data_IF_385744512310
#
_entry.id   IF_385744512310
#
_cell.length_a   1.000
_cell.length_b   1.000
_cell.length_c   1.000
_cell.angle_alpha   90.00
_cell.angle_beta   90.00
_cell.angle_gamma   90.00
#
_symmetry.space_group_name_H-M   'P 1'
#
loop_
_entity.id
_entity.type
_entity.pdbx_description
1 polymer ?
#
# COMPACT_ATOMS: atom_id res chain seq x y z
N UNK A 1 5.17 1.12 -18.88
CA UNK A 1 3.79 1.19 -20.63
C UNK A 1 3.19 2.72 -20.35
N UNK A 2 3.25 3.82 -21.28
CA UNK A 2 2.46 4.65 -21.90
C UNK A 2 0.99 4.43 -21.72
N UNK A 3 0.53 5.50 -21.25
CA UNK A 3 -0.86 5.79 -21.28
C UNK A 3 -2.00 4.17 -20.27
N UNK A 4 -1.27 4.31 -19.21
CA UNK A 4 -1.66 3.09 -17.65
C UNK A 4 -1.63 3.55 -16.56
N UNK A 5 -2.90 3.33 -15.68
CA UNK A 5 -3.10 3.64 -14.95
C UNK A 5 -3.29 2.42 -13.55
N UNK A 6 -2.73 2.97 -12.35
CA UNK A 6 -3.24 1.85 -11.65
C UNK A 6 -3.78 2.76 -10.09
N UNK A 7 -4.36 1.97 -9.81
CA UNK A 7 -4.96 2.42 -8.33
C UNK A 7 -4.58 1.27 -7.22
N UNK A 8 -3.97 2.20 -6.20
CA UNK A 8 -3.35 1.39 -5.11
C UNK A 8 -3.55 2.41 -4.13
N UNK A 9 -3.67 1.57 -2.93
CA UNK A 9 -3.53 2.74 -1.55
C UNK A 9 -2.61 3.52 -0.83
N UNK A 10 -2.72 4.50 -0.64
CA UNK A 10 -1.64 5.67 -0.11
C UNK A 10 -1.58 4.77 1.13
N UNK A 11 -0.36 4.22 1.92
CA UNK A 11 0.22 3.84 3.11
C UNK A 11 1.24 4.20 3.67
N UNK A 12 1.74 5.26 3.33
CA UNK A 12 2.93 5.97 3.63
C UNK A 12 2.96 7.65 3.52
N UNK A 13 3.53 8.94 3.98
CA UNK A 13 2.91 10.01 3.39
C UNK A 13 4.73 10.83 3.38
N UNK A 14 4.61 12.03 3.05
CA UNK A 14 5.80 12.30 2.55
C UNK A 14 7.16 12.52 3.45
N UNK A 15 8.27 12.66 3.26
CA UNK A 15 9.01 12.18 4.84
C UNK A 15 9.17 11.07 5.67
N UNK A 16 8.16 10.08 5.57
CA UNK A 16 7.84 8.99 6.45
C UNK A 16 9.16 7.89 5.77
N UNK A 17 9.83 7.25 7.00
CA UNK A 17 11.06 6.03 6.67
C UNK A 17 10.08 4.97 6.94
N UNK A 18 9.35 4.22 5.47
CA UNK A 18 8.54 2.99 5.90
C UNK A 18 9.13 2.05 5.42
N UNK A 19 8.68 0.85 6.78
CA UNK A 19 9.46 -0.48 6.86
C UNK A 19 8.03 -1.31 6.49
N UNK A 20 8.39 -2.90 6.50
CA UNK A 20 7.29 -4.04 6.88
C UNK A 20 7.85 -4.79 7.71
N UNK A 21 7.25 -4.84 8.83
CA UNK A 21 7.91 -5.90 9.91
C UNK A 21 6.23 -6.84 10.16
N UNK A 22 6.61 -7.94 10.04
CA UNK A 22 5.56 -8.96 10.61
C UNK A 22 4.46 -8.89 9.84
N UNK A 23 4.79 -8.68 8.51
CA UNK A 23 3.46 -8.57 7.73
C UNK A 23 2.86 -6.85 7.86
N UNK A 24 2.88 -6.01 8.77
CA UNK A 24 2.59 -4.73 8.74
C UNK A 24 3.02 -3.46 7.95
N UNK A 25 2.71 -2.68 7.86
CA UNK A 25 3.32 -1.54 7.54
C UNK A 25 3.43 -0.88 8.72
N UNK A 26 4.88 -0.37 8.70
CA UNK A 26 5.45 0.74 9.75
C UNK A 26 6.06 2.10 9.26
N UNK A 27 5.68 3.14 9.98
CA UNK A 27 6.40 4.45 9.20
C UNK A 27 6.83 4.75 10.95
N UNK A 28 7.54 5.13 10.05
CA UNK A 28 8.80 6.01 11.25
C UNK A 28 9.11 5.12 12.56
N UNK A 29 8.59 3.66 12.58
CA UNK A 29 9.17 2.99 13.60
C UNK A 29 7.69 2.94 14.30
N UNK A 30 6.61 3.37 13.84
CA UNK A 30 5.16 2.82 14.14
C UNK A 30 4.51 2.32 13.41
N UNK A 31 3.25 1.35 14.09
CA UNK A 31 2.25 0.56 12.71
C UNK A 31 1.46 1.16 12.35
N UNK A 32 1.07 1.74 11.15
CA UNK A 32 0.41 2.00 10.57
C UNK A 32 -1.00 1.02 10.70
N UNK A 33 -1.95 1.50 11.46
CA UNK A 33 -3.00 1.23 11.77
C UNK A 33 -4.54 1.17 11.00
N UNK A 34 -4.28 2.37 10.65
CA UNK A 34 -5.75 2.61 10.12
C UNK A 34 -5.45 2.68 8.00
N UNK A 35 -6.38 2.87 7.52
CA UNK A 35 -7.45 1.98 7.87
C UNK A 35 -7.33 0.47 8.30
N UNK A 36 -8.86 -0.42 8.71
CA UNK A 36 -8.38 -1.83 9.59
C UNK A 36 -8.63 -2.42 8.91
N UNK A 37 -8.64 -2.72 6.90
CA UNK A 37 -7.88 -3.22 6.65
C UNK A 37 -6.67 -3.52 6.51
N UNK A 38 -5.64 -2.95 7.25
CA UNK A 38 -4.68 -3.15 7.18
C UNK A 38 -4.14 -4.22 8.27
N UNK A 39 -4.89 -4.67 9.05
CA UNK A 39 -4.90 -5.58 9.90
C UNK A 39 -5.21 -6.67 9.94
N UNK A 40 -6.55 -6.82 9.29
CA UNK A 40 -6.83 -7.84 8.23
C UNK A 40 -5.79 -8.03 7.23
N UNK A 41 -5.06 -7.24 6.23
CA UNK A 41 -4.00 -7.77 5.27
C UNK A 41 -2.96 -8.49 6.12
N UNK A 42 -2.43 -8.06 7.50
CA UNK A 42 -1.57 -8.33 8.05
C UNK A 42 -1.91 -9.82 8.55
N UNK A 43 -2.99 -9.95 9.37
CA UNK A 43 -3.39 -11.41 10.19
C UNK A 43 -4.29 -12.20 9.87
N UNK A 44 -5.14 -11.73 8.42
CA UNK A 44 -5.62 -12.76 8.21
C UNK A 44 -5.12 -14.03 7.05
N UNK A 45 -5.11 -15.54 7.00
CA UNK A 45 -4.11 -16.38 6.03
C UNK A 45 -4.45 -16.24 4.75
N UNK A 46 -5.60 -15.23 4.27
CA UNK A 46 -5.96 -15.39 2.88
C UNK A 46 -4.83 -14.07 2.34
N UNK A 47 -4.07 -13.42 3.14
CA UNK A 47 -3.03 -12.65 2.58
C UNK A 47 -1.62 -13.07 2.47
N UNK A 48 -1.09 -14.65 3.36
CA UNK A 48 -0.16 -15.12 2.90
C UNK A 48 0.84 -14.49 4.18
N UNK A 49 0.49 -13.44 5.14
CA UNK A 49 1.72 -13.18 5.88
C UNK A 49 1.60 -11.43 5.61
N UNK A 50 0.49 -10.86 5.41
CA UNK A 50 0.05 -9.56 4.70
C UNK A 50 1.30 -8.81 3.61
N UNK A 51 1.80 -7.40 3.85
CA UNK A 51 2.48 -7.23 2.91
C UNK A 51 3.98 -7.21 2.89
N UNK A 52 4.45 -8.34 3.71
CA UNK A 52 5.41 -9.50 4.06
C UNK A 52 6.23 -9.93 2.53
N UNK A 53 7.59 -9.97 2.32
CA UNK A 53 8.83 -10.46 1.50
C UNK A 53 8.06 -10.20 0.04
N UNK A 54 8.63 -8.65 -0.40
CA UNK A 54 7.90 -8.54 -1.78
C UNK A 54 8.90 -7.30 -1.87
N UNK A 55 9.88 -7.27 -2.85
CA UNK A 55 10.58 -6.06 -3.37
C UNK A 55 11.53 -5.42 -2.90
N UNK A 56 11.88 -4.03 -2.03
CA UNK A 56 12.67 -3.45 -1.68
C UNK A 56 12.49 -3.31 0.27
N UNK A 57 11.28 -4.00 0.07
CA UNK A 57 10.95 -4.11 1.89
C UNK A 57 10.72 -5.46 2.11
N UNK A 58 11.88 -6.66 1.55
CA UNK A 58 11.64 -7.93 2.02
C UNK A 58 12.60 -8.42 3.23
N UNK A 59 13.24 -7.51 4.05
CA UNK A 59 13.78 -7.85 5.09
C UNK A 59 13.48 -6.71 5.62
N UNK A 60 13.12 -7.51 7.13
CA UNK A 60 12.94 -6.09 8.40
C UNK A 60 13.65 -5.18 8.82
N UNK A 61 14.92 -5.38 8.29
CA UNK A 61 15.78 -3.95 8.67
C UNK A 61 15.46 -3.39 7.49
N UNK A 62 15.22 -3.91 6.27
CA UNK A 62 15.00 -2.87 5.12
C UNK A 62 14.11 -1.43 5.13
N UNK A 63 14.14 -0.66 4.58
CA UNK A 63 13.24 0.72 4.72
C UNK A 63 13.47 1.21 3.28
N UNK A 64 12.73 2.11 3.24
CA UNK A 64 12.13 3.09 2.29
C UNK A 64 12.43 4.56 3.10
N UNK A 65 12.89 5.73 2.74
CA UNK A 65 13.00 6.59 2.87
C UNK A 65 11.87 7.56 1.74
N UNK A 66 10.90 7.93 1.80
CA UNK A 66 9.97 8.78 1.21
C UNK A 66 10.95 10.01 1.09
N UNK A 67 10.55 10.88 -0.24
CA UNK A 67 11.11 11.84 -0.20
C UNK A 67 9.80 13.08 0.46
N UNK A 68 10.24 14.41 0.52
CA UNK A 68 9.04 15.41 0.59
C UNK A 68 7.88 15.28 -0.44
N UNK A 69 7.86 15.28 -1.10
CA UNK A 69 6.81 15.11 -2.26
C UNK A 69 6.34 13.67 -2.67
N UNK A 70 7.06 12.61 -2.34
CA UNK A 70 6.76 11.13 -2.43
C UNK A 70 5.73 10.75 -1.75
N UNK A 71 4.82 9.31 -1.81
CA UNK A 71 4.51 8.68 -1.03
C UNK A 71 4.28 7.15 -1.84
N UNK A 72 4.30 6.84 -0.44
CA UNK A 72 4.10 4.78 -0.67
C UNK A 72 3.11 4.58 -1.08
N UNK A 73 2.46 3.42 -2.10
CA UNK A 73 1.36 3.26 -2.66
C UNK A 73 1.78 1.75 -2.81
N UNK A 74 0.82 0.61 -1.84
CA UNK A 74 0.54 -0.20 -1.75
C UNK A 74 -1.12 -0.65 -2.72
N UNK A 75 -0.68 -2.12 -2.79
CA UNK A 75 -2.17 -2.76 -3.34
C UNK A 75 -2.57 -3.62 -2.04
N UNK A 76 -3.81 -3.90 -1.75
CA UNK A 76 -4.51 -4.60 -0.98
C UNK A 76 -4.02 -6.25 -1.15
N UNK A 77 -4.37 -6.32 -2.47
CA UNK A 77 -4.09 -8.00 -3.22
C UNK A 77 -2.46 -8.37 -2.75
N UNK A 78 -2.14 -8.40 -1.73
CA UNK A 78 -0.71 -8.35 -1.40
C UNK A 78 0.37 -10.02 -1.75
N UNK A 79 -0.49 -11.27 -2.16
CA UNK A 79 -0.48 -12.22 -2.07
C UNK A 79 0.90 -11.81 -3.04
N UNK A 80 1.83 -13.16 -3.64
CA UNK A 80 3.30 -12.57 -4.27
C UNK A 80 2.96 -12.71 -5.90
N UNK A 81 3.37 -11.89 -6.29
CA UNK A 81 2.78 -11.69 -8.07
C UNK A 81 1.18 -11.17 -7.87
N UNK A 82 0.82 -10.96 -7.29
CA UNK A 82 -0.84 -10.35 -7.29
C UNK A 82 -0.71 -8.48 -7.70
N UNK A 83 0.55 -7.92 -7.30
CA UNK A 83 0.43 -6.74 -6.87
C UNK A 83 1.70 -6.20 -7.49
N UNK A 84 1.96 -5.08 -8.16
CA UNK A 84 3.40 -4.81 -8.40
C UNK A 84 2.79 -2.93 -7.71
N UNK A 85 3.76 -2.52 -7.15
CA UNK A 85 3.50 -2.09 -6.10
C UNK A 85 4.54 -1.04 -5.45
N UNK A 86 4.47 0.03 -4.56
CA UNK A 86 5.48 0.59 -4.03
C UNK A 86 6.80 -0.04 -3.19
N UNK A 87 6.07 -1.03 -3.09
CA UNK A 87 7.50 -2.52 -2.41
C UNK A 87 8.42 -2.71 -3.14
N UNK A 88 8.18 -2.61 -4.70
CA UNK A 88 9.31 -2.96 -5.48
C UNK A 88 9.89 -1.70 -6.24
N UNK A 89 8.90 -0.88 -6.58
CA UNK A 89 9.56 0.58 -7.19
C UNK A 89 9.73 1.77 -6.32
N UNK A 90 9.62 1.59 -4.95
CA UNK A 90 9.66 2.99 -3.97
C UNK A 90 8.63 4.10 -3.94
N UNK A 91 8.79 5.36 -3.82
CA UNK A 91 7.91 6.25 -3.25
C UNK A 91 7.58 6.50 -4.71
N UNK A 92 6.24 6.86 -4.56
CA UNK A 92 5.65 7.71 -5.92
C UNK A 92 5.14 9.39 -5.75
N UNK A 93 5.56 10.22 -6.62
CA UNK A 93 5.72 11.71 -6.80
C UNK A 93 4.33 12.09 -7.09
N UNK A 94 3.61 12.98 -6.15
CA UNK A 94 2.45 13.16 -6.02
C UNK A 94 1.90 13.81 -7.24
N UNK A 95 3.02 14.42 -8.63
CA UNK A 95 2.55 15.34 -9.70
C UNK A 95 2.07 13.67 -10.82
N UNK A 96 2.18 12.33 -10.38
CA UNK A 96 1.85 11.30 -11.09
C UNK A 96 0.27 10.78 -10.51
N UNK A 97 -0.21 11.37 -9.87
CA UNK A 97 -1.33 11.25 -9.10
C UNK A 97 -2.73 11.57 -9.87
N UNK A 98 -3.53 11.13 -10.31
CA UNK A 98 -4.32 11.79 -11.28
C UNK A 98 -6.31 12.18 -10.44
N UNK A 99 -6.05 11.23 -9.01
CA UNK A 99 -6.79 11.67 -7.95
C UNK A 99 -7.22 10.12 -7.74
N UNK A 100 -7.82 10.34 -6.05
CA UNK A 100 -8.87 9.89 -5.29
C UNK A 100 -9.93 8.43 -5.95
N UNK A 101 -9.32 7.50 -5.41
CA UNK A 101 -10.88 6.67 -5.97
C UNK A 101 -11.89 7.21 -4.70
N UNK A 102 -13.19 7.49 -5.71
CA UNK A 102 -14.24 8.18 -4.34
C UNK A 102 -15.51 6.99 -4.02
N UNK A 103 -15.74 6.46 -5.40
CA UNK A 103 -17.33 5.63 -5.56
C UNK A 103 -17.22 4.70 -5.99
N UNK A 104 -17.66 3.06 -5.90
CA UNK A 104 -17.23 2.09 -5.79
C UNK A 104 -18.67 1.45 -7.00
N UNK A 105 -18.79 1.63 -8.03
CA UNK A 105 -19.78 1.98 -8.97
C UNK A 105 -20.20 -0.05 -9.26
N UNK A 106 -19.56 -0.80 -9.30
CA UNK A 106 -20.11 -2.50 -9.15
C UNK A 106 -19.39 -3.33 -8.30
N UNK A 107 -19.46 -4.11 -7.86
CA UNK A 107 -21.28 -4.79 -7.68
C UNK A 107 -22.08 -4.31 -6.31
N UNK A 108 -23.51 -3.98 -7.22
CA UNK A 108 -24.37 -3.43 -6.19
C UNK A 108 -24.33 -4.05 -5.06
N UNK A 109 -23.72 -4.48 -4.04
CA UNK A 109 -23.67 -5.01 -2.64
C UNK A 109 -23.18 -3.94 -1.65
N UNK A 110 -22.52 -4.82 -0.51
CA UNK A 110 -22.12 -3.94 0.57
C UNK A 110 -21.06 -3.37 0.52
N UNK A 111 -20.13 -3.21 -0.02
CA UNK A 111 -19.49 -2.07 -0.39
C UNK A 111 -19.79 -0.95 -1.90
N UNK A 112 -21.18 -0.67 -2.33
CA UNK A 112 -21.36 -0.25 -3.21
C UNK A 112 -21.79 1.33 -2.46
N UNK A 113 -21.28 2.46 -3.29
CA UNK A 113 -21.47 3.60 -2.72
C UNK A 113 -19.96 4.38 -2.60
N UNK A 114 -20.02 5.45 -2.26
CA UNK A 114 -18.39 6.06 -1.16
C UNK A 114 -17.82 5.49 -0.46
N UNK A 115 -16.52 5.52 -1.21
CA UNK A 115 -15.10 4.60 -0.87
C UNK A 115 -15.22 5.37 0.93
N UNK A 116 -15.10 3.95 1.78
CA UNK A 116 -14.71 4.50 3.26
C UNK A 116 -13.88 3.77 3.49
#
# INVERSE_FOLDING_TARGET
>A
RKDTYYIKRMVGLPGENMQIQKGRIVADGEIVAQPPMFEVIATDPAYNGGHGHAGLLNDPDASIQLGADEYLMCGDNTRPGMSLDGRFFAGVPRNDFKGPAIFVYWPVREHWGIVR
#
